data_IF_706560617975
#
_entry.id   IF_706560617975
#
_cell.length_a   1.000
_cell.length_b   1.000
_cell.length_c   1.000
_cell.angle_alpha   90.00
_cell.angle_beta   90.00
_cell.angle_gamma   90.00
#
_symmetry.space_group_name_H-M   'P 1'
#
loop_
_entity.id
_entity.type
_entity.pdbx_description
1 polymer ?
#
# COMPACT_ATOMS: atom_id res chain seq x y z
N UNK A 1 34.26 49.63 25.76
CA UNK A 1 34.90 49.87 24.63
C UNK A 1 35.10 48.33 24.59
N UNK A 2 34.79 47.70 23.12
CA UNK A 2 34.01 47.79 22.22
C UNK A 2 33.17 46.79 22.17
N UNK A 3 31.83 46.80 20.86
CA UNK A 3 30.82 46.34 20.48
C UNK A 3 31.71 45.21 19.57
N UNK A 4 30.79 43.80 19.33
CA UNK A 4 31.14 42.78 18.46
C UNK A 4 29.50 42.64 17.89
N UNK A 5 29.61 42.53 16.14
CA UNK A 5 27.52 42.43 15.58
C UNK A 5 27.00 40.97 16.15
N UNK A 6 25.60 41.07 16.83
CA UNK A 6 24.52 40.47 16.28
C UNK A 6 24.62 40.02 14.78
N UNK A 7 24.85 38.43 14.54
CA UNK A 7 23.98 38.14 13.26
C UNK A 7 22.68 37.45 13.59
N UNK A 8 21.73 38.05 13.14
CA UNK A 8 20.68 37.34 12.83
C UNK A 8 20.33 36.47 11.58
N UNK A 9 20.78 35.31 11.29
CA UNK A 9 20.17 35.12 10.34
C UNK A 9 18.49 34.93 10.20
N UNK A 10 18.02 35.26 9.07
CA UNK A 10 16.64 35.09 8.72
C UNK A 10 16.68 33.81 7.82
N UNK A 11 15.73 32.78 8.89
CA UNK A 11 15.15 31.78 8.40
C UNK A 11 14.23 32.08 6.92
N UNK A 12 14.14 31.63 5.82
CA UNK A 12 13.53 31.83 4.63
C UNK A 12 12.29 30.81 4.87
N UNK A 13 11.33 31.18 5.19
CA UNK A 13 10.02 30.80 5.28
C UNK A 13 9.64 30.30 3.61
N UNK A 14 9.64 28.57 3.78
CA UNK A 14 9.30 28.06 2.34
C UNK A 14 7.71 27.99 2.53
N UNK A 15 7.36 28.98 1.35
CA UNK A 15 5.25 28.98 1.67
C UNK A 15 5.01 27.15 1.18
N UNK A 16 4.36 26.67 2.18
CA UNK A 16 3.72 25.67 2.06
C UNK A 16 3.32 25.68 0.63
N UNK A 17 3.12 24.19 0.00
CA UNK A 17 2.71 23.94 -1.62
C UNK A 17 0.90 24.57 -1.05
N UNK A 18 0.56 25.24 -2.50
CA UNK A 18 -1.13 25.38 -2.32
C UNK A 18 -1.86 24.10 -1.74
N UNK A 19 -2.68 24.32 -0.93
CA UNK A 19 -4.11 23.23 -0.91
C UNK A 19 -4.54 23.16 -2.15
N UNK A 20 -4.71 21.43 -2.22
CA UNK A 20 -5.30 20.90 -3.64
C UNK A 20 -6.49 21.18 -3.52
N UNK A 21 -7.23 22.62 -4.35
CA UNK A 21 -8.94 22.66 -4.21
C UNK A 21 -9.62 21.90 -5.24
N UNK A 22 -8.78 21.16 -6.31
CA UNK A 22 -9.57 20.30 -7.20
C UNK A 22 -9.71 18.68 -6.92
N UNK A 23 -10.41 18.44 -5.43
CA UNK A 23 -10.86 17.23 -5.25
C UNK A 23 -12.27 16.93 -6.25
N UNK A 24 -11.89 15.70 -6.79
CA UNK A 24 -13.09 15.17 -7.87
C UNK A 24 -14.25 15.74 -6.81
N UNK A 25 -15.59 15.78 -7.75
CA UNK A 25 -16.80 16.00 -7.29
C UNK A 25 -16.88 15.01 -6.35
N UNK A 26 -17.74 15.62 -5.11
CA UNK A 26 -18.78 14.29 -4.80
C UNK A 26 -19.44 13.38 -5.65
N UNK A 27 -20.12 13.43 -6.66
CA UNK A 27 -20.85 13.15 -7.52
C UNK A 27 -19.30 11.67 -7.96
N UNK A 28 -18.56 11.58 -8.26
CA UNK A 28 -18.29 11.02 -9.28
C UNK A 28 -17.32 10.13 -8.43
N UNK A 29 -17.20 10.51 -7.44
CA UNK A 29 -16.69 9.47 -6.24
C UNK A 29 -18.01 8.97 -6.21
N UNK A 30 -18.91 9.08 -5.38
CA UNK A 30 -20.38 8.38 -5.19
C UNK A 30 -20.71 7.45 -6.36
N UNK A 31 -20.71 7.56 -7.82
CA UNK A 31 -20.42 7.30 -8.97
C UNK A 31 -19.68 5.51 -8.58
N UNK A 32 -18.24 6.00 -8.50
CA UNK A 32 -17.18 4.71 -8.02
C UNK A 32 -17.68 3.78 -7.53
N UNK A 33 -17.89 4.25 -5.99
CA UNK A 33 -18.50 3.64 -5.21
C UNK A 33 -19.64 2.78 -5.20
N UNK A 34 -20.37 3.62 -5.71
CA UNK A 34 -22.01 2.59 -6.23
C UNK A 34 -21.61 1.75 -7.50
N UNK A 35 -20.60 1.82 -8.86
CA UNK A 35 -19.95 0.93 -9.77
C UNK A 35 -19.12 -0.08 -8.48
N UNK A 36 -18.91 -0.15 -7.65
CA UNK A 36 -18.11 -0.60 -7.06
C UNK A 36 -19.16 -1.84 -6.85
N UNK A 37 -19.80 -1.32 -5.51
CA UNK A 37 -20.95 -2.18 -5.38
C UNK A 37 -21.72 -3.15 -6.24
N UNK A 38 -22.01 -2.39 -7.36
CA UNK A 38 -22.71 -3.92 -8.16
C UNK A 38 -21.67 -4.83 -8.71
N UNK A 39 -20.00 -4.47 -8.70
CA UNK A 39 -19.73 -5.54 -8.96
C UNK A 39 -18.68 -6.55 -8.02
N UNK A 40 -18.88 -5.93 -6.64
CA UNK A 40 -18.34 -6.46 -5.33
C UNK A 40 -18.14 -8.08 -5.53
N UNK A 41 -19.52 -9.07 -6.09
CA UNK A 41 -19.93 -10.22 -5.55
C UNK A 41 -19.03 -10.90 -6.51
N UNK A 42 -19.04 -10.33 -7.64
CA UNK A 42 -17.73 -10.98 -8.75
C UNK A 42 -16.52 -11.02 -8.49
N UNK A 43 -15.96 -9.92 -7.95
CA UNK A 43 -14.29 -10.60 -7.36
C UNK A 43 -14.56 -10.95 -5.73
N UNK A 44 -15.66 -11.82 -5.07
CA UNK A 44 -15.39 -12.00 -3.65
C UNK A 44 -15.81 -13.59 -4.51
N UNK A 45 -16.33 -14.24 -5.73
CA UNK A 45 -16.93 -15.58 -5.91
C UNK A 45 -15.05 -15.56 -6.37
N UNK A 46 -14.82 -14.94 -7.42
CA UNK A 46 -13.02 -15.38 -8.04
C UNK A 46 -12.03 -15.00 -6.99
N UNK A 47 -12.26 -14.46 -5.75
CA UNK A 47 -11.19 -14.21 -4.77
C UNK A 47 -10.76 -15.97 -4.29
N UNK A 48 -12.15 -16.16 -4.02
CA UNK A 48 -12.16 -17.85 -3.59
C UNK A 48 -11.54 -18.76 -4.23
N UNK A 49 -11.53 -18.54 -5.38
CA UNK A 49 -10.94 -19.55 -6.61
C UNK A 49 -9.62 -19.18 -6.69
N UNK A 50 -9.35 -18.10 -6.91
CA UNK A 50 -7.84 -17.64 -7.25
C UNK A 50 -6.78 -18.07 -5.87
N UNK A 51 -7.38 -17.88 -4.58
CA UNK A 51 -7.00 -17.92 -3.18
C UNK A 51 -5.95 -19.70 -3.28
N UNK A 52 -7.12 -20.46 -4.07
CA UNK A 52 -7.16 -22.03 -3.63
C UNK A 52 -5.89 -22.19 -4.63
N UNK A 53 -6.19 -21.83 -5.82
CA UNK A 53 -5.01 -21.89 -7.00
C UNK A 53 -3.72 -21.58 -7.19
N UNK A 54 -3.79 -19.99 -6.17
CA UNK A 54 -2.54 -19.25 -6.15
C UNK A 54 -2.19 -18.98 -7.40
N UNK A 55 -3.47 -18.46 -8.63
CA UNK A 55 -2.94 -18.43 -10.04
C UNK A 55 -3.55 -16.90 -9.94
N UNK A 56 -2.80 -16.11 -10.47
CA UNK A 56 -3.08 -14.61 -10.71
C UNK A 56 -4.44 -14.49 -11.17
N UNK A 57 -5.27 -13.34 -11.35
CA UNK A 57 -6.23 -13.03 -12.35
C UNK A 57 -5.99 -11.79 -12.98
N UNK A 58 -5.64 -11.99 -14.07
CA UNK A 58 -5.62 -10.76 -15.23
C UNK A 58 -6.67 -10.36 -15.69
N UNK A 59 -7.71 -10.63 -15.27
CA UNK A 59 -9.01 -10.23 -15.60
C UNK A 59 -9.96 -8.94 -14.51
N UNK A 60 -8.83 -9.31 -13.40
CA UNK A 60 -8.87 -7.94 -12.32
C UNK A 60 -8.30 -6.76 -12.58
N UNK A 61 -7.42 -6.77 -13.02
CA UNK A 61 -6.83 -5.51 -13.73
C UNK A 61 -7.31 -5.11 -14.35
N UNK A 62 -7.98 -5.65 -15.88
CA UNK A 62 -8.72 -4.92 -16.90
C UNK A 62 -10.40 -4.35 -16.10
N UNK A 63 -11.20 -5.08 -15.34
CA UNK A 63 -12.32 -4.99 -14.61
C UNK A 63 -11.78 -3.68 -13.63
N UNK A 64 -11.01 -3.46 -12.90
CA UNK A 64 -10.47 -2.30 -12.67
C UNK A 64 -10.42 -1.39 -13.16
N UNK A 65 -9.51 -1.53 -14.34
CA UNK A 65 -9.09 -0.54 -15.55
C UNK A 65 -10.95 0.61 -16.41
N UNK A 66 -11.60 -1.01 -16.23
CA UNK A 66 -12.62 -0.42 -16.78
C UNK A 66 -13.37 0.26 -16.03
N UNK A 67 -14.02 -0.04 -14.75
CA UNK A 67 -14.25 0.44 -13.38
C UNK A 67 -13.54 1.75 -13.21
N UNK A 68 -12.47 2.35 -13.89
CA UNK A 68 -12.09 3.69 -13.54
C UNK A 68 -11.03 3.61 -12.45
N UNK A 69 -10.89 2.73 -11.83
CA UNK A 69 -10.08 2.80 -10.21
C UNK A 69 -9.09 2.72 -10.50
N UNK A 70 -8.26 2.80 -11.59
CA UNK A 70 -6.46 2.92 -11.94
C UNK A 70 -6.29 4.46 -11.98
N UNK A 71 -7.63 5.39 -11.94
CA UNK A 71 -7.45 6.65 -12.39
C UNK A 71 -7.91 7.26 -10.67
N UNK A 72 -7.91 7.06 -10.07
CA UNK A 72 -8.44 7.48 -8.84
C UNK A 72 -7.01 8.48 -8.66
N UNK A 73 -6.23 8.36 -8.08
CA UNK A 73 -4.98 9.23 -7.37
C UNK A 73 -4.52 10.45 -8.69
N UNK A 74 -4.73 10.06 -9.94
CA UNK A 74 -4.41 10.53 -10.84
C UNK A 74 -5.01 11.95 -11.12
N UNK A 75 -4.42 12.96 -11.47
CA UNK A 75 -4.96 14.43 -11.69
C UNK A 75 -6.10 14.49 -12.22
N UNK A 76 -6.85 15.12 -12.13
CA UNK A 76 -8.22 15.98 -12.83
C UNK A 76 -7.63 16.71 -14.04
N UNK A 77 -6.54 17.04 -14.56
CA UNK A 77 -5.94 17.60 -15.52
C UNK A 77 -5.14 16.66 -16.00
N UNK A 78 -5.06 15.81 -16.12
CA UNK A 78 -4.88 14.26 -16.73
C UNK A 78 -5.68 13.28 -16.79
N UNK A 79 -6.89 13.52 -16.97
CA UNK A 79 -7.91 12.82 -16.98
C UNK A 79 -8.93 12.16 -16.00
N UNK A 80 -7.58 12.29 -14.64
CA UNK A 80 -7.90 11.26 -13.73
C UNK A 80 -9.08 12.08 -12.37
N UNK A 81 -8.91 10.88 -11.27
CA UNK A 81 -9.90 11.82 -10.44
C UNK A 81 -9.43 12.73 -9.43
N UNK A 82 -8.07 12.82 -9.09
CA UNK A 82 -7.68 13.93 -8.20
C UNK A 82 -7.82 13.34 -6.79
N UNK A 83 -8.12 11.99 -6.44
CA UNK A 83 -9.10 11.45 -5.43
C UNK A 83 -8.22 12.04 -4.09
N UNK A 84 -8.38 12.45 -3.20
CA UNK A 84 -7.63 12.60 -1.63
C UNK A 84 -7.32 10.45 -1.26
N UNK A 85 -6.43 10.75 -0.14
CA UNK A 85 -5.82 9.85 0.18
C UNK A 85 -7.01 9.14 1.42
N UNK A 86 -8.25 9.77 1.81
CA UNK A 86 -9.77 9.42 2.49
C UNK A 86 -10.37 8.41 1.42
N UNK A 87 -10.56 9.35 0.30
CA UNK A 87 -11.42 8.48 -0.75
C UNK A 87 -10.73 7.04 -1.14
N UNK A 88 -9.28 6.76 -1.59
CA UNK A 88 -8.45 6.17 -1.84
C UNK A 88 -8.87 4.96 -0.72
N UNK A 89 -9.11 5.04 0.79
CA UNK A 89 -8.62 4.29 1.70
C UNK A 89 -10.43 4.17 1.76
N UNK A 90 -11.27 4.42 1.08
CA UNK A 90 -12.53 3.85 1.35
C UNK A 90 -12.40 2.84 0.16
N UNK A 91 -12.12 3.17 -1.44
CA UNK A 91 -12.22 2.29 -2.33
C UNK A 91 -11.18 0.85 -1.79
N UNK A 92 -10.07 1.36 -1.25
CA UNK A 92 -9.54 0.16 -0.95
C UNK A 92 -10.05 -0.85 -0.04
N UNK A 93 -10.83 -0.24 0.98
CA UNK A 93 -10.78 -0.61 2.16
C UNK A 93 -12.55 -1.97 1.87
N UNK A 94 -13.13 -1.21 1.41
CA UNK A 94 -14.38 -1.68 0.54
C UNK A 94 -13.78 -2.79 -0.38
N UNK A 95 -13.19 -2.76 -1.25
CA UNK A 95 -12.93 -3.66 -2.32
C UNK A 95 -11.96 -4.99 -1.58
N UNK A 96 -11.06 -4.57 -0.32
CA UNK A 96 -10.50 -5.63 0.41
C UNK A 96 -11.78 -6.68 1.50
N UNK A 97 -12.68 -6.26 1.43
CA UNK A 97 -14.08 -6.79 1.64
C UNK A 97 -14.13 -7.95 1.03
N UNK A 98 -14.19 -7.93 -0.35
CA UNK A 98 -14.32 -8.92 -1.63
C UNK A 98 -13.06 -9.56 -1.92
N UNK A 99 -11.78 -8.62 -2.35
CA UNK A 99 -10.93 -9.28 -2.97
C UNK A 99 -9.54 -8.51 -2.36
N UNK A 100 -9.11 -9.36 -1.29
CA UNK A 100 -7.98 -8.72 -0.45
C UNK A 100 -7.04 -8.44 -1.55
N UNK A 101 -6.68 -9.25 -2.73
CA UNK A 101 -5.39 -9.68 -3.94
C UNK A 101 -5.59 -7.90 -4.41
N UNK A 102 -6.64 -7.91 -4.91
CA UNK A 102 -7.19 -7.17 -5.85
C UNK A 102 -6.90 -5.30 -5.12
N UNK A 103 -7.56 -5.66 -3.61
CA UNK A 103 -7.14 -4.54 -3.11
C UNK A 103 -5.50 -4.15 -2.91
N UNK A 104 -4.78 -5.42 -2.56
CA UNK A 104 -3.27 -4.84 -2.36
C UNK A 104 -2.81 -4.23 -4.17
N UNK A 105 -3.26 -5.13 -4.99
CA UNK A 105 -2.79 -4.45 -6.17
C UNK A 105 -3.26 -2.91 -6.63
N UNK A 106 -4.42 -1.90 -6.10
CA UNK A 106 -4.52 -0.85 -6.17
C UNK A 106 -3.72 -0.17 -4.94
N UNK A 107 -3.20 -0.72 -3.60
CA UNK A 107 -2.67 -0.14 -2.56
C UNK A 107 -1.44 0.55 -3.35
N UNK A 108 -0.56 -0.60 -4.03
CA UNK A 108 0.66 -0.73 -4.65
C UNK A 108 0.45 0.93 -5.94
N UNK A 109 -0.52 0.45 -6.76
CA UNK A 109 -1.15 1.69 -7.96
C UNK A 109 -1.14 2.81 -6.98
N UNK A 110 -1.56 3.00 -6.31
CA UNK A 110 -2.09 3.85 -5.82
C UNK A 110 -1.06 5.14 -4.75
N UNK A 111 -0.25 4.08 -4.64
CA UNK A 111 0.95 5.15 -3.82
C UNK A 111 1.98 5.59 -4.81
N UNK A 112 1.95 4.85 -6.19
CA UNK A 112 2.95 5.68 -6.78
C UNK A 112 2.36 6.59 -7.53
N UNK A 113 0.96 6.43 -8.11
CA UNK A 113 0.52 7.64 -8.63
C UNK A 113 0.03 8.96 -8.16
N UNK A 114 -0.05 8.95 -6.92
CA UNK A 114 -0.02 9.94 -5.59
C UNK A 114 1.20 10.33 -5.64
N UNK A 115 2.42 10.06 -5.51
CA UNK A 115 3.54 10.52 -5.57
C UNK A 115 3.78 11.10 -7.07
N UNK A 116 3.70 10.40 -7.42
CA UNK A 116 3.92 11.37 -8.97
C UNK A 116 2.81 12.27 -9.14
N UNK A 117 1.37 12.64 -9.07
CA UNK A 117 0.74 13.40 -8.41
C UNK A 117 0.89 14.84 -7.96
N UNK A 118 1.83 14.01 -6.99
CA UNK A 118 2.35 14.97 -5.84
C UNK A 118 3.89 15.55 -6.25
N UNK A 119 4.38 15.59 -7.45
CA UNK A 119 5.63 15.44 -7.41
C UNK A 119 6.55 15.47 -6.99
N UNK A 120 6.41 14.49 -6.63
CA UNK A 120 7.06 14.43 -4.87
C UNK A 120 8.73 13.51 -5.76
N UNK A 121 9.93 14.11 -5.88
CA UNK A 121 10.68 13.69 -6.56
C UNK A 121 10.90 13.32 -8.26
N UNK A 122 9.96 13.52 -8.59
CA UNK A 122 9.39 13.41 -10.00
C UNK A 122 9.78 14.45 -11.06
N UNK A 123 10.29 14.01 -12.29
CA UNK A 123 10.36 15.15 -13.43
C UNK A 123 9.15 15.43 -13.82
N UNK A 124 8.77 16.67 -13.96
CA UNK A 124 7.65 17.48 -14.75
C UNK A 124 7.13 16.32 -16.14
N UNK A 125 8.35 16.34 -16.58
CA UNK A 125 7.99 15.81 -18.58
C UNK A 125 7.58 14.23 -18.34
N UNK A 126 8.09 13.64 -17.10
CA UNK A 126 8.83 11.86 -16.66
C UNK A 126 6.55 11.71 -15.84
N UNK A 127 6.09 12.32 -15.13
CA UNK A 127 4.89 12.32 -14.01
C UNK A 127 4.13 12.93 -15.35
N UNK A 128 3.63 14.08 -16.04
CA UNK A 128 2.62 13.99 -17.22
C UNK A 128 2.86 12.66 -17.81
N UNK A 129 3.81 12.15 -18.81
CA UNK A 129 3.81 10.89 -19.42
C UNK A 129 3.10 9.71 -18.58
N UNK A 130 3.34 9.51 -17.54
CA UNK A 130 3.17 8.12 -16.55
C UNK A 130 1.38 8.21 -16.20
N UNK A 131 1.20 10.06 -15.78
CA UNK A 131 -0.26 10.69 -15.68
C UNK A 131 -0.95 9.62 -17.14
N UNK A 132 -0.56 10.82 -18.32
CA UNK A 132 -1.48 10.12 -19.28
C UNK A 132 -1.68 8.43 -20.04
N UNK A 133 -0.58 7.99 -19.60
CA UNK A 133 -0.32 6.42 -19.11
C UNK A 133 -1.70 6.14 -18.65
N UNK A 134 -1.49 6.19 -17.26
CA UNK A 134 -2.64 5.21 -16.87
C UNK A 134 -4.35 5.89 -17.34
N UNK A 135 -4.66 7.25 -17.81
CA UNK A 135 -5.85 6.97 -18.99
C UNK A 135 -5.77 6.56 -19.58
N UNK A 136 -4.64 6.40 -20.76
CA UNK A 136 -5.15 6.19 -22.32
C UNK A 136 -4.63 4.48 -22.32
N UNK A 137 -4.24 4.31 -21.50
CA UNK A 137 -3.24 2.73 -21.36
C UNK A 137 -3.90 2.35 -19.87
N UNK A 138 -4.88 1.99 -19.89
CA UNK A 138 -4.55 1.28 -18.16
C UNK A 138 -3.61 0.29 -17.94
N UNK A 139 -3.20 0.36 -17.29
CA UNK A 139 -1.89 -0.85 -16.60
C UNK A 139 -1.76 -0.65 -15.16
N UNK A 140 -0.81 -1.40 -14.49
CA UNK A 140 -0.62 -1.24 -13.39
C UNK A 140 0.52 -0.75 -13.23
N UNK A 141 1.29 0.01 -12.20
CA UNK A 141 2.59 0.54 -12.21
C UNK A 141 2.42 0.28 -10.35
N UNK A 142 3.88 -0.51 -9.92
CA UNK A 142 4.33 -1.04 -8.90
C UNK A 142 5.79 -0.25 -8.25
N UNK A 143 5.68 0.27 -6.94
CA UNK A 143 7.30 0.52 -6.53
C UNK A 143 8.23 -0.04 -6.04
N UNK A 144 9.59 -1.10 -6.81
CA UNK A 144 10.11 -2.17 -6.60
C UNK A 144 11.05 -1.58 -5.58
N UNK A 145 10.55 -1.95 -4.20
CA UNK A 145 11.87 -0.94 -3.29
C UNK A 145 12.46 -2.41 -2.74
N UNK A 146 12.16 -3.84 -2.34
CA UNK A 146 13.24 -4.93 -2.18
C UNK A 146 13.56 -5.41 -2.55
N UNK A 147 14.58 -5.74 -2.33
CA UNK A 147 15.30 -6.83 -2.64
C UNK A 147 15.98 -8.09 -1.77
N UNK A 148 16.24 -9.24 -2.17
CA UNK A 148 16.27 -10.37 -1.14
C UNK A 148 17.77 -9.94 -0.60
N UNK A 149 18.57 -9.73 -0.85
CA UNK A 149 20.02 -9.30 0.19
C UNK A 149 19.80 -8.47 0.95
N UNK A 150 19.33 -7.48 0.68
CA UNK A 150 18.68 -5.78 1.23
C UNK A 150 17.74 -5.99 2.78
N UNK A 151 17.11 -6.87 2.37
CA UNK A 151 16.17 -6.70 3.51
C UNK A 151 14.60 -5.54 2.92
N UNK A 152 14.63 -4.87 3.98
CA UNK A 152 13.52 -3.88 4.33
C UNK A 152 14.07 -2.57 4.00
N UNK A 153 13.35 -2.21 2.65
CA UNK A 153 14.26 -0.72 2.48
C UNK A 153 13.94 0.47 3.82
N UNK A 154 12.95 0.12 4.70
CA UNK A 154 12.64 1.05 5.81
C UNK A 154 14.02 0.56 6.96
N UNK A 155 14.78 0.03 6.65
CA UNK A 155 15.89 -0.12 7.35
C UNK A 155 17.08 0.78 7.17
N UNK A 156 16.84 1.10 6.10
CA UNK A 156 17.99 2.02 5.17
C UNK A 156 19.28 0.88 4.71
N UNK A 157 20.31 1.29 4.20
CA UNK A 157 21.15 0.50 2.80
C UNK A 157 21.14 0.85 1.77
N UNK A 158 21.91 0.92 1.17
CA UNK A 158 22.08 1.49 -0.62
C UNK A 158 21.72 -0.14 -1.35
N UNK A 159 20.63 0.29 -2.27
CA UNK A 159 20.02 -0.65 -2.90
C UNK A 159 21.71 -1.33 -3.85
N UNK A 160 21.42 -3.07 -3.85
CA UNK A 160 22.18 -3.64 -4.85
C UNK A 160 21.75 -3.65 -5.97
N UNK A 161 20.52 -3.29 -6.34
CA UNK A 161 20.25 -2.80 -8.04
C UNK A 161 21.26 -1.82 -8.43
N UNK A 162 22.08 -1.92 -9.73
CA UNK A 162 22.97 -0.98 -9.28
C UNK A 162 22.42 -0.17 -11.10
N UNK A 163 22.30 0.75 -11.43
CA UNK A 163 22.20 1.42 -12.73
C UNK A 163 23.64 2.17 -13.35
N UNK A 164 24.54 1.54 -14.48
CA UNK A 164 25.38 2.35 -14.80
C UNK A 164 24.94 3.05 -15.78
N UNK A 165 25.85 4.35 -15.73
CA UNK A 165 25.27 4.97 -16.85
C UNK A 165 26.08 4.67 -18.31
N UNK A 166 25.40 5.17 -19.30
CA UNK A 166 25.75 4.54 -20.81
C UNK A 166 25.65 6.09 -21.15
N UNK A 167 25.98 5.64 -22.88
CA UNK A 167 25.43 6.72 -23.99
C UNK A 167 24.11 8.03 -23.94
N UNK A 168 23.32 7.00 -24.18
CA UNK A 168 21.98 7.21 -23.77
C UNK A 168 20.37 7.19 -22.62
N UNK A 169 21.19 6.63 -21.63
CA UNK A 169 20.78 6.46 -20.42
C UNK A 169 21.41 5.32 -19.42
N UNK A 170 20.31 5.04 -18.58
CA UNK A 170 21.13 3.87 -17.70
C UNK A 170 21.06 2.72 -17.53
N UNK A 171 21.80 1.83 -17.90
CA UNK A 171 21.89 0.14 -17.43
C UNK A 171 21.58 -0.25 -16.62
N UNK A 172 20.52 -1.01 -16.08
CA UNK A 172 19.83 -1.65 -14.87
C UNK A 172 20.27 -3.12 -14.71
N UNK A 173 21.09 -3.38 -13.40
CA UNK A 173 21.58 -4.66 -13.11
C UNK A 173 21.36 -4.89 -12.00
N UNK A 174 20.08 -5.97 -11.60
CA UNK A 174 20.08 -6.59 -10.09
C UNK A 174 18.77 -7.45 -10.08
N UNK A 175 18.20 -7.14 -8.88
CA UNK A 175 17.60 -8.27 -8.55
C UNK A 175 16.28 -8.09 -7.35
N UNK A 176 15.15 -7.60 -7.72
CA UNK A 176 14.01 -7.18 -6.86
C UNK A 176 12.65 -8.44 -6.19
N UNK A 177 12.64 -8.23 -5.28
CA UNK A 177 11.92 -9.69 -4.39
C UNK A 177 10.35 -8.87 -4.08
N UNK A 178 9.15 -9.76 -4.28
CA UNK A 178 7.94 -9.16 -3.61
C UNK A 178 7.55 -8.19 -4.83
N UNK A 179 6.92 -8.64 -5.91
CA UNK A 179 7.13 -7.62 -6.96
C UNK A 179 5.78 -7.77 -7.26
N UNK A 180 4.48 -7.49 -6.47
CA UNK A 180 3.04 -7.82 -6.44
C UNK A 180 2.64 -7.23 -7.67
N UNK A 181 1.79 -8.48 -8.09
CA UNK A 181 1.29 -8.01 -9.24
C UNK A 181 1.82 -8.19 -10.50
N UNK A 182 2.96 -8.76 -11.00
CA UNK A 182 3.95 -8.42 -12.14
C UNK A 182 3.60 -9.00 -13.07
N UNK A 183 2.30 -9.65 -13.33
CA UNK A 183 1.86 -10.37 -14.14
C UNK A 183 1.03 -9.42 -15.05
N UNK A 184 0.41 -8.09 -14.21
CA UNK A 184 -0.40 -7.02 -14.50
C UNK A 184 -0.19 -5.81 -14.52
N UNK A 185 1.17 -5.55 -14.49
CA UNK A 185 2.39 -4.59 -14.37
C UNK A 185 2.30 -3.82 -15.74
N UNK A 186 2.44 -2.44 -15.98
CA UNK A 186 2.70 -2.21 -17.57
C UNK A 186 4.10 -1.42 -17.20
N UNK A 187 4.56 -0.86 -15.75
CA UNK A 187 5.58 0.27 -15.71
C UNK A 187 6.35 -0.71 -14.19
N UNK A 188 7.46 -0.53 -14.03
CA UNK A 188 8.07 -0.98 -12.87
C UNK A 188 9.19 0.19 -12.53
N UNK A 189 8.66 0.79 -11.19
CA UNK A 189 9.38 1.78 -10.48
C UNK A 189 10.46 1.09 -10.22
N UNK A 190 11.43 1.31 -10.63
CA UNK A 190 12.92 -0.04 -9.62
C UNK A 190 13.59 1.51 -8.96
N UNK A 191 14.03 1.21 -7.50
CA UNK A 191 14.95 1.52 -6.87
C UNK A 191 16.13 1.07 -6.95
N UNK A 192 17.09 2.16 -7.65
CA UNK A 192 18.26 1.41 -7.62
C UNK A 192 19.53 2.92 -7.12
N UNK A 193 21.02 1.94 -7.46
CA UNK A 193 21.69 3.53 -6.74
C UNK A 193 22.99 3.29 -8.05
N UNK A 194 23.57 4.17 -8.70
CA UNK A 194 24.53 4.58 -9.30
C UNK A 194 25.53 4.07 -8.91
N UNK A 195 26.02 3.37 -9.90
CA UNK A 195 27.77 2.80 -9.70
C UNK A 195 28.87 3.65 -9.59
N UNK A 196 28.49 5.19 -9.87
CA UNK A 196 29.40 6.32 -9.34
C UNK A 196 30.32 6.01 -8.14
N UNK A 197 31.50 6.75 -7.95
CA UNK A 197 32.48 7.17 -6.60
C UNK A 197 31.73 7.20 -5.65
N UNK A 198 30.98 8.40 -5.77
CA UNK A 198 29.82 8.60 -4.55
C UNK A 198 28.38 8.06 -5.17
N UNK A 199 27.86 7.40 -4.86
CA UNK A 199 26.60 6.29 -5.30
C UNK A 199 25.53 7.15 -4.97
N UNK A 200 24.70 8.01 -5.84
CA UNK A 200 23.54 8.35 -6.00
C UNK A 200 22.00 6.91 -6.29
N UNK A 201 21.21 7.52 -5.59
CA UNK A 201 19.89 6.65 -4.75
C UNK A 201 18.62 7.56 -5.73
N UNK A 202 18.02 6.67 -6.79
CA UNK A 202 17.06 7.20 -7.42
C UNK A 202 15.96 6.08 -7.52
N UNK A 203 14.48 6.51 -8.76
CA UNK A 203 13.47 5.61 -9.14
C UNK A 203 13.68 5.50 -10.69
N UNK A 204 14.01 4.09 -10.90
CA UNK A 204 14.02 4.17 -12.84
C UNK A 204 12.91 3.68 -13.28
N UNK A 205 12.43 4.30 -14.14
CA UNK A 205 10.58 3.81 -14.57
C UNK A 205 11.57 2.34 -16.19
N UNK A 206 10.74 1.21 -15.30
CA UNK A 206 11.18 0.38 -16.93
C UNK A 206 9.70 -0.38 -16.94
N UNK A 207 9.46 -0.61 -18.16
CA UNK A 207 8.40 -1.10 -19.24
C UNK A 207 8.80 -2.59 -18.36
N UNK A 208 7.25 -3.11 -18.14
CA UNK A 208 7.83 -4.58 -17.43
C UNK A 208 8.22 -5.58 -18.73
N UNK A 209 7.26 -4.82 -19.90
CA UNK A 209 7.95 -5.80 -21.21
C UNK A 209 9.13 -5.52 -21.98
N UNK A 210 10.18 -4.40 -20.63
CA UNK A 210 11.60 -4.38 -21.75
C UNK A 210 12.46 -5.68 -21.56
N UNK A 211 13.54 -5.85 -22.84
CA UNK A 211 14.68 -6.81 -22.84
C UNK A 211 15.21 -6.45 -21.58
N UNK A 212 16.12 -7.92 -20.84
CA UNK A 212 16.17 -7.82 -19.65
C UNK A 212 15.26 -8.03 -18.32
N UNK A 213 14.15 -7.92 -18.38
CA UNK A 213 13.03 -7.92 -17.38
C UNK A 213 12.89 -9.42 -17.02
N UNK A 214 13.03 -10.25 -16.09
CA UNK A 214 12.68 -11.52 -16.18
C UNK A 214 12.18 -12.18 -15.13
N UNK A 215 10.87 -12.06 -15.24
CA UNK A 215 9.87 -13.01 -14.05
C UNK A 215 10.89 -14.43 -12.87
N UNK A 216 10.96 -14.24 -12.25
CA UNK A 216 11.01 -15.59 -11.70
C UNK A 216 10.08 -16.29 -10.70
N UNK A 217 9.08 -16.97 -10.96
CA UNK A 217 8.00 -17.47 -10.40
C UNK A 217 7.87 -18.58 -9.30
N UNK A 218 8.53 -17.40 -8.04
CA UNK A 218 8.80 -18.31 -6.60
C UNK A 218 7.42 -17.77 -5.81
N UNK A 219 6.34 -16.71 -5.88
CA UNK A 219 4.85 -16.70 -4.96
C UNK A 219 4.70 -17.73 -4.54
N UNK A 220 5.13 -18.82 -3.72
CA UNK A 220 4.11 -19.46 -2.45
C UNK A 220 4.31 -19.08 -1.27
N UNK A 221 2.85 -18.49 -0.87
CA UNK A 221 2.97 -17.93 0.45
C UNK A 221 1.59 -18.52 1.20
N UNK A 222 1.37 -18.28 2.36
CA UNK A 222 0.25 -18.78 3.09
C UNK A 222 -1.08 -17.65 2.83
N UNK A 223 -0.98 -16.58 2.72
CA UNK A 223 -1.67 -15.09 2.70
C UNK A 223 -1.44 -14.62 1.32
N UNK A 224 -1.97 -13.93 0.28
CA UNK A 224 -1.92 -13.14 -0.56
C UNK A 224 -1.98 -13.84 -1.78
N UNK A 225 -2.58 -15.09 -1.56
CA UNK A 225 -1.67 -15.94 -2.47
C UNK A 225 -1.62 -16.11 -4.13
N UNK A 226 -2.71 -15.57 -4.48
CA UNK A 226 -3.28 -15.19 -6.13
C UNK A 226 -2.37 -13.60 -6.28
N UNK A 227 -1.41 -12.95 -5.30
CA UNK A 227 -1.08 -11.31 -5.96
C UNK A 227 0.29 -12.02 -6.80
N UNK A 228 0.54 -13.04 -6.80
CA UNK A 228 1.70 -13.16 -8.15
C UNK A 228 3.22 -12.33 -7.87
N UNK A 229 3.53 -12.04 -6.09
CA UNK A 229 4.33 -11.13 -5.86
C UNK A 229 6.11 -11.61 -5.91
N UNK A 230 5.73 -12.32 -7.06
CA UNK A 230 7.48 -12.56 -7.60
C UNK A 230 8.48 -11.82 -7.47
N UNK A 231 9.64 -12.97 -7.99
CA UNK A 231 10.74 -12.12 -7.83
C UNK A 231 11.34 -11.23 -9.42
N UNK A 232 12.00 -10.31 -9.47
CA UNK A 232 12.38 -9.95 -11.05
C UNK A 232 13.99 -9.78 -10.85
N UNK A 233 14.43 -10.10 -11.86
CA UNK A 233 15.45 -9.87 -12.46
C UNK A 233 15.88 -9.00 -13.60
N UNK A 234 16.53 -8.24 -13.29
CA UNK A 234 16.78 -6.97 -14.12
C UNK A 234 18.37 -7.27 -14.57
N UNK A 235 18.52 -7.63 -15.93
CA UNK A 235 20.14 -7.60 -16.53
C UNK A 235 20.10 -6.78 -17.73
N UNK A 236 21.06 -5.73 -17.59
CA UNK A 236 21.26 -4.61 -19.13
C UNK A 236 20.10 -4.16 -19.59
N UNK A 237 19.24 -4.04 -18.38
CA UNK A 237 18.26 -3.64 -19.09
C UNK A 237 18.53 -1.97 -19.07
N UNK A 238 17.87 -1.35 -20.19
CA UNK A 238 18.07 -0.03 -20.97
C UNK A 238 16.80 0.99 -20.11
N UNK A 239 17.32 2.16 -19.36
CA UNK A 239 16.76 2.68 -19.27
C UNK A 239 16.87 4.61 -19.61
N UNK A 240 16.29 5.32 -20.71
CA UNK A 240 16.55 6.35 -20.80
C UNK A 240 16.46 7.52 -19.47
N UNK A 241 17.64 8.49 -19.48
CA UNK A 241 17.67 9.35 -18.48
C UNK A 241 16.68 10.34 -18.05
N UNK A 242 15.55 10.73 -19.19
CA UNK A 242 14.02 11.44 -18.98
C UNK A 242 13.34 10.70 -18.21
N UNK A 243 13.32 8.95 -18.21
CA UNK A 243 12.99 8.45 -17.16
C UNK A 243 13.40 8.09 -15.70
N UNK A 244 14.39 8.43 -15.16
CA UNK A 244 14.77 8.70 -14.12
C UNK A 244 13.73 9.87 -13.06
N UNK A 245 13.73 9.52 -11.64
CA UNK A 245 13.66 10.53 -10.62
C UNK A 245 15.00 10.93 -10.29
N UNK A 246 14.76 12.17 -9.84
CA UNK A 246 16.04 13.46 -8.86
C UNK A 246 16.35 12.19 -8.46
N UNK A 247 18.06 11.89 -8.55
CA UNK A 247 18.90 10.75 -7.33
C UNK A 247 19.56 12.16 -6.38
N UNK A 248 19.60 11.17 -5.51
CA UNK A 248 20.16 11.63 -3.97
C UNK A 248 21.70 11.03 -3.34
N UNK A 249 22.37 11.60 -3.50
CA UNK A 249 23.82 11.29 -2.18
C UNK A 249 22.94 11.08 -1.31
N UNK A 250 23.70 9.87 -0.56
CA UNK A 250 23.56 9.59 1.05
C UNK A 250 22.09 9.07 1.71
N UNK A 251 21.27 9.97 1.51
CA UNK A 251 19.77 9.46 2.15
C UNK A 251 19.16 8.93 1.34
N UNK A 252 18.89 7.22 1.10
CA UNK A 252 18.27 6.27 0.02
C UNK A 252 17.07 6.28 0.34
N UNK A 253 15.93 7.14 1.61
CA UNK A 253 14.94 7.17 2.00
C UNK A 253 14.41 8.50 1.31
N UNK A 254 15.36 9.13 0.97
CA UNK A 254 14.40 10.50 0.23
C UNK A 254 14.05 10.59 -1.11
N UNK A 255 14.95 9.26 -1.70
CA UNK A 255 14.55 8.93 -2.99
C UNK A 255 13.62 8.63 -3.69
N UNK A 256 13.12 7.79 -2.71
CA UNK A 256 11.29 7.00 -2.94
C UNK A 256 10.22 8.22 -2.52
N UNK A 257 10.72 8.98 -1.83
CA UNK A 257 9.75 9.94 -1.60
C UNK A 257 8.63 10.24 -0.69
N UNK A 258 8.76 11.11 0.22
CA UNK A 258 7.59 11.14 1.34
C UNK A 258 5.68 10.84 1.29
N UNK A 259 5.81 11.03 -0.28
CA UNK A 259 4.14 11.06 -0.29
C UNK A 259 3.64 9.03 -0.47
N UNK A 260 5.19 8.46 -1.26
CA UNK A 260 4.42 7.57 -1.37
C UNK A 260 4.39 5.94 -0.14
N UNK A 261 5.50 6.52 0.81
CA UNK A 261 4.82 5.89 1.68
C UNK A 261 4.02 6.16 2.75
N UNK A 262 3.68 7.91 3.24
CA UNK A 262 2.69 8.03 4.04
C UNK A 262 1.39 7.45 2.89
N UNK A 263 1.27 7.24 1.60
CA UNK A 263 -0.06 6.64 0.84
C UNK A 263 0.15 5.28 1.54
N UNK A 264 1.20 4.51 1.17
CA UNK A 264 1.41 3.34 1.22
C UNK A 264 0.53 2.87 3.07
N UNK A 265 1.57 3.72 3.87
CA UNK A 265 0.77 3.05 5.21
C UNK A 265 -1.05 3.31 5.44
N UNK A 266 -1.45 4.11 4.84
CA UNK A 266 -2.63 4.62 4.83
C UNK A 266 -3.61 3.49 4.38
N UNK A 267 -3.14 3.64 2.80
CA UNK A 267 -4.04 2.68 2.13
C UNK A 267 -3.96 1.31 2.63
N UNK A 268 -2.36 0.65 2.98
CA UNK A 268 -2.48 -0.62 3.87
C UNK A 268 -3.58 -0.90 5.11
N UNK A 269 -3.45 0.24 6.52
CA UNK A 269 -4.54 0.56 7.17
C UNK A 269 -5.60 -0.01 6.49
N UNK A 270 -6.29 0.54 5.59
CA UNK A 270 -7.72 0.10 4.92
C UNK A 270 -8.03 -1.01 4.43
N UNK A 271 -6.84 -1.92 4.14
CA UNK A 271 -6.45 -2.54 3.03
C UNK A 271 -6.90 -3.92 4.60
N UNK A 272 -6.35 -3.59 5.18
CA UNK A 272 -6.14 -4.92 6.63
C UNK A 272 -7.38 -4.76 6.99
N UNK A 273 -7.97 -3.75 7.82
CA UNK A 273 -9.41 -3.04 7.93
C UNK A 273 -10.20 -3.87 7.20
N UNK A 274 -10.45 -3.79 6.06
CA UNK A 274 -11.22 -4.12 5.33
C UNK A 274 -11.54 -5.99 5.50
N UNK A 275 -10.09 -6.31 5.56
CA UNK A 275 -9.81 -8.09 5.91
C UNK A 275 -10.68 -8.43 7.08
N UNK A 276 -10.38 -7.89 7.90
CA UNK A 276 -11.18 -8.08 9.35
C UNK A 276 -12.34 -7.94 9.20
N UNK A 277 -13.12 -6.89 8.75
CA UNK A 277 -14.85 -6.62 8.37
C UNK A 277 -15.17 -7.70 7.67
N UNK A 278 -14.64 -8.32 6.95
CA UNK A 278 -15.29 -9.44 6.07
C UNK A 278 -14.78 -10.69 6.92
N UNK A 279 -14.06 -11.08 7.73
CA UNK A 279 -13.84 -11.97 8.48
C UNK A 279 -15.16 -11.83 9.40
N UNK A 280 -14.80 -10.70 9.97
CA UNK A 280 -16.37 -10.28 10.89
C UNK A 280 -17.82 -10.66 10.60
N UNK A 281 -18.13 -10.19 9.55
CA UNK A 281 -19.45 -10.46 8.94
C UNK A 281 -19.67 -12.16 8.42
N UNK A 282 -18.36 -12.96 7.98
CA UNK A 282 -18.66 -14.04 8.03
C UNK A 282 -18.84 -15.04 9.24
N UNK A 283 -18.21 -13.96 10.37
CA UNK A 283 -18.80 -14.68 11.63
C UNK A 283 -20.00 -14.50 12.02
N UNK A 284 -20.27 -13.05 12.22
CA UNK A 284 -22.04 -12.82 12.27
C UNK A 284 -22.93 -13.93 11.79
N UNK A 285 -22.84 -13.79 10.31
CA UNK A 285 -23.56 -14.81 9.58
C UNK A 285 -23.88 -15.89 10.32
N UNK A 286 -22.51 -16.80 10.72
CA UNK A 286 -21.92 -18.10 11.02
C UNK A 286 -22.72 -18.19 12.57
N UNK A 287 -22.59 -17.15 13.47
CA UNK A 287 -23.44 -16.86 14.95
C UNK A 287 -24.48 -17.33 15.05
N UNK A 288 -25.32 -16.33 13.82
CA UNK A 288 -26.58 -16.25 13.71
C UNK A 288 -27.34 -17.36 13.33
N UNK A 289 -26.92 -18.16 12.31
CA UNK A 289 -27.43 -19.51 11.76
C UNK A 289 -27.04 -20.71 12.27
N UNK A 290 -25.81 -21.38 12.93
CA UNK A 290 -25.36 -22.10 13.28
C UNK A 290 -26.49 -22.43 14.93
N UNK A 291 -27.61 -23.06 14.71
CA UNK A 291 -28.22 -23.79 16.20
C UNK A 291 -27.14 -25.30 16.60
N UNK A 292 -26.84 -25.06 17.60
CA UNK A 292 -26.34 -26.80 17.90
C UNK A 292 -27.01 -27.34 18.68
N UNK A 293 -27.40 -28.58 18.29
CA UNK A 293 -28.59 -29.11 18.53
C UNK A 293 -28.91 -29.21 20.55
N UNK A 294 -27.62 -29.30 21.06
CA UNK A 294 -27.84 -29.25 22.40
C UNK A 294 -28.29 -28.09 23.16
N UNK A 295 -27.90 -26.85 22.08
CA UNK A 295 -28.66 -25.18 22.79
C UNK A 295 -29.92 -25.08 22.55
N UNK A 296 -30.17 -25.47 21.34
CA UNK A 296 -31.70 -25.21 20.64
C UNK A 296 -32.00 -24.13 19.96
N UNK A 297 -31.03 -23.16 20.10
CA UNK A 297 -30.90 -21.76 19.86
C UNK A 297 -29.20 -21.22 19.00
N UNK A 298 -29.43 -19.76 18.09
CA UNK A 298 -28.26 -19.69 17.32
C UNK A 298 -27.46 -19.14 18.46
N UNK A 299 -25.76 -19.36 18.18
CA UNK A 299 -24.98 -19.41 18.87
C UNK A 299 -25.10 -17.70 19.16
N UNK A 300 -25.26 -16.83 18.45
CA UNK A 300 -25.04 -15.27 18.37
C UNK A 300 -25.96 -15.24 19.91
N UNK A 301 -26.88 -15.86 20.79
CA UNK A 301 -27.30 -15.68 21.35
C UNK A 301 -26.67 -15.56 23.14
N UNK A 302 -25.41 -16.75 22.55
CA UNK A 302 -24.46 -16.73 23.92
C UNK A 302 -23.50 -15.28 24.08
N UNK A 303 -23.47 -15.45 25.52
CA UNK A 303 -22.98 -13.83 26.02
C UNK A 303 -21.52 -13.78 25.51
N UNK A 304 -20.54 -14.73 25.66
CA UNK A 304 -19.43 -14.65 25.29
C UNK A 304 -19.37 -14.99 23.95
N UNK A 305 -19.78 -15.14 23.05
CA UNK A 305 -19.88 -14.61 21.74
C UNK A 305 -20.42 -13.23 20.97
N UNK A 306 -21.07 -12.79 22.10
CA UNK A 306 -21.65 -11.31 21.62
C UNK A 306 -20.59 -10.15 22.09
N UNK A 307 -19.72 -10.48 23.27
CA UNK A 307 -18.56 -9.98 23.54
C UNK A 307 -17.58 -10.23 22.94
N UNK A 308 -17.10 -11.38 22.47
CA UNK A 308 -16.15 -11.60 21.44
C UNK A 308 -16.18 -10.75 20.56
N UNK A 309 -17.79 -10.68 19.72
CA UNK A 309 -18.15 -10.42 17.96
C UNK A 309 -17.75 -8.35 18.65
N UNK A 310 -18.59 -7.93 19.99
CA UNK A 310 -17.97 -6.59 20.26
C UNK A 310 -17.04 -6.28 20.54
N UNK A 311 -15.73 -6.81 21.10
CA UNK A 311 -14.38 -6.42 20.92
C UNK A 311 -13.62 -6.18 19.62
N UNK A 312 -14.43 -7.20 18.38
CA UNK A 312 -13.51 -6.96 17.31
C UNK A 312 -14.51 -5.38 16.52
N UNK A 313 -15.94 -5.35 16.82
CA UNK A 313 -16.79 -4.36 15.78
C UNK A 313 -15.80 -3.14 16.80
N UNK A 314 -15.81 -2.75 18.20
CA UNK A 314 -15.04 -1.62 18.53
C UNK A 314 -13.93 -1.42 18.00
N UNK A 315 -13.11 -2.53 17.60
CA UNK A 315 -11.57 -2.15 17.40
C UNK A 315 -11.86 -2.12 16.23
N UNK A 316 -12.52 -2.19 15.09
CA UNK A 316 -12.70 -1.91 13.88
C UNK A 316 -13.23 -0.18 13.56
N UNK A 317 -14.23 0.37 15.00
CA UNK A 317 -15.12 1.90 15.00
C UNK A 317 -13.17 2.71 15.19
N UNK A 318 -12.91 2.08 16.23
CA UNK A 318 -11.31 2.68 16.57
C UNK A 318 -10.47 2.79 15.29
N UNK A 319 -10.16 1.62 14.53
CA UNK A 319 -9.44 1.85 13.71
C UNK A 319 -10.23 2.88 12.06
N UNK A 320 -11.36 3.07 12.25
CA UNK A 320 -11.92 4.27 11.21
C UNK A 320 -11.72 5.28 11.38
N UNK A 321 -11.49 5.88 12.90
CA UNK A 321 -11.11 7.30 13.62
C UNK A 321 -9.78 7.02 13.46
N UNK A 322 -8.71 6.11 13.35
CA UNK A 322 -7.73 6.66 13.13
C UNK A 322 -7.14 7.02 11.83
N UNK A 323 -7.60 5.83 10.63
CA UNK A 323 -7.86 6.63 9.18
C UNK A 323 -8.13 7.25 8.88
N UNK A 324 -9.05 7.98 9.23
CA UNK A 324 -9.69 9.35 9.12
C UNK A 324 -8.74 9.96 9.33
N UNK A 325 -8.60 10.39 10.88
CA UNK A 325 -7.38 11.35 11.15
C UNK A 325 -6.44 11.29 10.43
N UNK A 326 -5.71 10.06 10.04
CA UNK A 326 -4.41 9.89 9.43
C UNK A 326 -4.38 10.60 8.09
N UNK A 327 -5.70 10.30 7.62
CA UNK A 327 -5.69 10.79 6.03
C UNK A 327 -6.13 12.26 6.14
N UNK A 328 -6.70 13.26 7.12
CA UNK A 328 -7.06 14.52 6.91
C UNK A 328 -5.48 14.96 7.17
N UNK A 329 -4.50 14.32 8.44
CA UNK A 329 -3.09 15.16 8.34
C UNK A 329 -1.91 15.15 7.45
N UNK A 330 -2.28 13.72 6.67
CA UNK A 330 -1.57 13.63 4.86
C UNK A 330 -1.84 14.80 4.35
N UNK A 331 -3.64 15.54 4.56
CA UNK A 331 -3.84 16.28 3.77
C UNK A 331 -3.59 17.35 3.75
N UNK A 332 -3.66 17.68 5.03
CA UNK A 332 -2.91 19.39 5.60
C UNK A 332 -1.25 19.36 5.76
N UNK A 333 -0.64 18.42 5.57
CA UNK A 333 0.80 18.25 5.19
C UNK A 333 1.84 18.02 6.64
N UNK A 334 0.89 18.30 7.55
CA UNK A 334 2.25 18.39 8.70
C UNK A 334 3.06 17.31 8.85
N UNK A 335 4.26 16.99 8.28
CA UNK A 335 5.12 16.11 8.54
C UNK A 335 5.47 15.46 9.62
N UNK A 336 5.24 16.44 10.58
CA UNK A 336 6.28 15.91 12.15
C UNK A 336 4.59 14.80 12.28
N UNK A 337 3.51 15.37 12.18
CA UNK A 337 2.30 14.82 13.00
C UNK A 337 2.61 13.19 11.89
N UNK A 338 2.33 13.25 10.78
CA UNK A 338 2.13 12.02 9.52
C UNK A 338 2.85 11.24 9.48
N UNK A 339 4.47 11.33 10.30
CA UNK A 339 5.35 10.07 10.38
C UNK A 339 5.48 9.68 11.79
N UNK A 340 4.37 9.99 12.64
CA UNK A 340 4.15 9.42 13.83
C UNK A 340 3.10 8.52 13.94
N UNK A 341 2.03 8.95 13.18
CA UNK A 341 0.91 8.59 12.83
C UNK A 341 0.87 7.60 11.64
N UNK A 342 1.94 7.30 10.55
CA UNK A 342 2.00 6.05 10.26
C UNK A 342 2.43 5.25 10.86
N UNK A 343 2.84 5.62 11.26
CA UNK A 343 3.49 4.65 12.78
C UNK A 343 2.44 3.79 13.79
N UNK A 344 1.93 4.67 14.37
CA UNK A 344 0.15 4.31 14.78
C UNK A 344 -0.62 3.15 14.07
N UNK A 345 -1.06 4.13 12.77
CA UNK A 345 -1.78 2.94 11.59
C UNK A 345 -0.95 1.76 11.53
N UNK A 346 0.35 1.28 10.93
CA UNK A 346 1.33 0.37 10.81
C UNK A 346 1.40 -0.49 12.57
N UNK A 347 1.38 0.00 13.33
CA UNK A 347 1.07 -1.13 14.77
C UNK A 347 -0.28 -1.14 14.83
N UNK A 348 -0.84 -0.30 14.99
CA UNK A 348 -2.60 -0.55 15.68
C UNK A 348 -3.58 -0.90 14.51
N UNK A 349 -3.34 -0.85 13.71
CA UNK A 349 -4.52 -1.10 12.72
C UNK A 349 -3.98 -1.97 11.67
N UNK A 350 -2.98 -2.63 10.71
CA UNK A 350 -2.27 -3.38 10.36
C UNK A 350 -1.65 -4.43 11.06
N UNK A 351 -1.06 -4.62 12.17
CA UNK A 351 -0.25 -5.66 12.84
C UNK A 351 -1.46 -6.19 13.33
N UNK A 352 -2.37 -5.48 14.29
CA UNK A 352 -3.31 -6.09 14.98
C UNK A 352 -4.68 -6.77 14.13
N UNK A 353 -4.43 -7.02 12.70
CA UNK A 353 -5.89 -7.41 11.92
C UNK A 353 -5.60 -8.94 12.05
N UNK A 354 -4.14 -9.34 12.19
CA UNK A 354 -3.81 -10.77 12.51
C UNK A 354 -4.58 -11.43 14.09
N UNK A 355 -4.39 -10.62 14.98
CA UNK A 355 -5.14 -11.06 16.28
C UNK A 355 -6.60 -11.10 16.23
N UNK A 356 -6.90 -10.25 15.72
CA UNK A 356 -8.38 -9.88 15.53
C UNK A 356 -8.95 -10.80 14.79
N UNK A 357 -8.46 -11.26 13.76
CA UNK A 357 -8.90 -12.91 12.67
C UNK A 357 -8.72 -13.87 13.43
N UNK A 358 -7.69 -14.32 14.49
CA UNK A 358 -7.47 -14.93 15.42
C UNK A 358 -8.45 -15.31 16.55
N UNK A 359 -8.86 -14.03 16.92
CA UNK A 359 -10.31 -13.95 17.91
C UNK A 359 -10.80 -14.82 17.05
N UNK A 360 -11.81 -13.95 16.26
CA UNK A 360 -12.77 -14.60 15.01
C UNK A 360 -12.61 -16.27 14.82
N UNK A 361 -11.26 -16.53 14.54
CA UNK A 361 -11.22 -18.07 14.70
C UNK A 361 -11.96 -18.64 15.42
N UNK A 362 -11.00 -18.40 17.06
CA UNK A 362 -11.48 -18.92 18.03
C UNK A 362 -12.70 -19.07 18.74
N UNK A 363 -13.82 -18.64 18.25
CA UNK A 363 -15.05 -18.07 18.43
C UNK A 363 -15.92 -19.04 17.42
N UNK A 364 -15.25 -19.35 16.69
CA UNK A 364 -15.77 -19.94 15.12
C UNK A 364 -15.54 -21.78 15.27
N UNK A 365 -14.53 -21.55 15.75
CA UNK A 365 -13.99 -23.19 16.15
C UNK A 365 -13.65 -24.00 14.77
N UNK A 366 -13.82 -25.14 14.90
CA UNK A 366 -13.58 -25.88 13.86
C UNK A 366 -14.79 -25.41 12.44
N UNK A 367 -15.26 -25.05 12.46
CA UNK A 367 -16.17 -24.23 11.05
C UNK A 367 -15.17 -23.12 10.69
N UNK A 368 -14.91 -21.81 11.59
CA UNK A 368 -13.81 -20.99 10.98
C UNK A 368 -12.44 -21.80 10.25
N UNK A 369 -11.85 -22.76 10.80
CA UNK A 369 -10.38 -23.16 9.86
C UNK A 369 -10.77 -23.67 8.69
N UNK A 370 -12.50 -24.36 8.07
CA UNK A 370 -12.44 -24.76 6.91
C UNK A 370 -11.95 -23.77 5.90
N UNK A 371 -10.99 -24.15 4.95
CA UNK A 371 -10.84 -23.73 3.53
C UNK A 371 -11.64 -23.44 2.44
N UNK A 372 -12.83 -23.77 3.02
CA UNK A 372 -14.18 -23.51 1.89
C UNK A 372 -14.81 -21.87 2.71
N UNK A 373 -14.28 -22.00 3.80
CA UNK A 373 -14.74 -20.16 4.64
C UNK A 373 -13.92 -18.91 3.98
N UNK A 374 -14.81 -17.62 4.42
CA UNK A 374 -14.28 -16.91 3.95
C UNK A 374 -13.03 -16.51 5.20
N UNK A 375 -13.55 -17.04 6.58
CA UNK A 375 -12.58 -16.44 7.59
C UNK A 375 -11.51 -16.94 8.06
N UNK A 376 -11.31 -18.34 7.23
CA UNK A 376 -10.07 -19.11 7.15
C UNK A 376 -9.01 -18.04 6.26
N UNK A 377 -9.35 -17.46 5.06
CA UNK A 377 -8.54 -16.93 4.12
C UNK A 377 -8.03 -15.52 4.73
N UNK A 378 -9.25 -14.76 5.12
CA UNK A 378 -8.64 -13.70 5.62
C UNK A 378 -7.98 -13.62 6.68
N UNK A 379 -8.13 -14.69 7.68
CA UNK A 379 -6.76 -14.97 8.51
C UNK A 379 -5.54 -15.14 8.28
N UNK A 380 -5.39 -15.87 6.81
CA UNK A 380 -4.04 -16.22 6.08
C UNK A 380 -3.68 -14.64 5.76
N UNK A 381 -4.75 -14.22 4.82
CA UNK A 381 -4.28 -12.78 4.18
C UNK A 381 -3.78 -11.70 5.29
N UNK A 382 -4.22 -12.03 6.09
CA UNK A 382 -4.12 -10.80 7.40
C UNK A 382 -2.82 -11.37 7.91
N UNK A 383 -2.02 -12.37 8.36
CA UNK A 383 -0.86 -12.66 8.56
C UNK A 383 0.32 -11.89 7.76
N UNK A 384 0.00 -11.46 6.42
CA UNK A 384 1.00 -10.57 5.06
C UNK A 384 0.93 -9.28 5.47
N UNK A 385 -0.13 -8.68 6.57
CA UNK A 385 0.09 -7.56 7.30
C UNK A 385 1.18 -7.05 7.77
N UNK A 386 1.78 -7.93 9.16
CA UNK A 386 3.10 -7.96 9.70
C UNK A 386 4.46 -7.88 8.88
N UNK A 387 4.34 -8.52 7.68
CA UNK A 387 5.61 -8.34 7.14
C UNK A 387 5.57 -7.03 6.18
N UNK A 388 4.39 -6.53 5.98
CA UNK A 388 4.64 -4.93 5.68
C UNK A 388 5.77 -4.20 6.36
N UNK A 389 6.57 -3.42 5.61
CA UNK A 389 7.51 -2.34 5.73
C UNK A 389 6.61 -1.30 6.37
N UNK A 390 7.13 -0.37 7.19
CA UNK A 390 8.07 -0.77 7.83
C UNK A 390 7.60 -2.28 9.36
N UNK A 391 8.57 -2.81 9.92
CA UNK A 391 8.59 -3.66 10.62
C UNK A 391 7.91 -2.98 11.99
N UNK A 392 6.62 -3.68 12.75
CA UNK A 392 5.86 -2.79 14.29
C UNK A 392 7.00 -3.38 15.10
N UNK A 393 7.93 -3.66 15.36
CA UNK A 393 9.26 -3.98 16.04
C UNK A 393 10.00 -2.85 16.07
N UNK A 394 10.59 -2.74 14.66
CA UNK A 394 11.17 -1.45 14.53
C UNK A 394 10.29 -0.19 14.63
N UNK A 395 9.16 0.52 14.46
CA UNK A 395 8.43 1.14 14.73
C UNK A 395 8.50 1.14 16.04
N UNK A 396 7.91 -0.04 17.66
CA UNK A 396 8.08 0.97 18.71
C UNK A 396 9.39 0.48 19.27
N UNK A 397 10.50 0.13 18.87
CA UNK A 397 11.83 0.66 19.20
C UNK A 397 11.76 2.00 19.00
N UNK A 398 11.67 2.68 17.80
CA UNK A 398 11.97 3.99 17.46
C UNK A 398 11.40 5.02 18.26
N UNK A 399 10.08 4.56 18.02
CA UNK A 399 9.28 5.67 19.52
C UNK A 399 9.76 5.64 20.75
N UNK A 400 9.79 4.35 21.28
CA UNK A 400 10.91 4.04 22.60
C UNK A 400 11.54 5.21 22.52
N UNK A 401 12.82 4.59 21.93
CA UNK A 401 14.13 5.77 21.50
C UNK A 401 13.72 7.29 21.82
N UNK A 402 12.60 7.55 20.72
CA UNK A 402 12.15 9.27 21.14
C UNK A 402 11.56 9.63 22.39
N UNK A 403 11.13 8.42 22.99
CA UNK A 403 10.84 9.17 24.28
C UNK A 403 11.96 9.30 25.49
N UNK A 404 12.70 7.72 25.05
CA UNK A 404 13.68 7.65 26.44
C UNK A 404 15.01 8.56 26.00
N UNK A 405 15.33 8.92 25.21
CA UNK A 405 16.62 9.21 24.49
C UNK A 405 16.72 11.10 24.18
N UNK A 406 15.63 11.00 23.76
CA UNK A 406 15.11 12.82 23.45
C UNK A 406 15.21 13.67 24.93
N UNK A 407 16.08 14.74 25.23
CA UNK A 407 15.69 15.27 26.43
C UNK A 407 14.49 15.86 26.76
N UNK A 408 13.15 16.18 27.37
CA UNK A 408 12.45 16.83 27.73
C UNK A 408 12.37 18.58 27.36
N UNK A 409 11.32 18.91 26.67
CA UNK A 409 11.47 19.89 26.18
C UNK A 409 11.34 21.49 27.55
#
# INVERSE_FOLDING_TARGET
MTRGPSATGAVSGETPPPAHSDDASGADITRLVTQFLSVRKHFAARAARHDRTGIFAPETVRELADAGFLRVPVRLQAGGYGASLSVAQNIVGLLAQSDPVAALLLVNHYMVHASIAARDNWPEPLARRLEEQAVSRPGLINALLAEPDLGSASQGGSPGTVATATGDGWRLNGRKAYVTGIPGLSELVVRARTDEPEPRVGLFVVSAGADGVTTVPNWDHIGMRASASHEVILRDVIVPYEDTTTLFHGDAKAASGSVLMHWNCGLLGALYDGVVRSALAWTIDFLRTRIPSNLGKPLATLPFMQDAAGRVSLTLATNNLLLRAYASDVLTGNAVTISSDAAVIKTEVVDKAADLTMQLLAIAGNAGLSARNTLERCHRDALCGRIHAPHAELVRRRAGQTVLLTPPL
#
